data_IF_159487275875
#
_entry.id   IF_159487275875
#
_cell.length_a   1.000
_cell.length_b   1.000
_cell.length_c   1.000
_cell.angle_alpha   90.00
_cell.angle_beta   90.00
_cell.angle_gamma   90.00
#
_symmetry.space_group_name_H-M   'P 1'
#
loop_
_entity.id
_entity.type
_entity.pdbx_description
1 polymer ?
#
# COMPACT_ATOMS: atom_id res chain seq x y z
N UNK A 1 -5.17 -7.66 7.51
CA UNK A 1 -3.86 -7.70 7.80
C UNK A 1 -3.33 -5.71 7.76
N UNK A 2 -3.77 -5.22 6.55
CA UNK A 2 -3.61 -3.97 6.15
C UNK A 2 -4.18 -3.31 7.30
N UNK A 3 -5.36 -3.35 7.66
CA UNK A 3 -6.88 -2.50 8.60
C UNK A 3 -5.97 -2.75 10.11
N UNK A 4 -5.48 -3.47 10.66
CA UNK A 4 -4.70 -3.56 11.77
C UNK A 4 -3.20 -2.64 11.38
N UNK A 5 -2.83 -2.68 11.06
CA UNK A 5 -1.24 -1.85 10.57
C UNK A 5 -2.04 -0.63 11.42
N UNK A 6 -3.28 -0.05 10.11
CA UNK A 6 -3.52 1.42 10.20
C UNK A 6 -3.81 1.61 11.67
N UNK A 7 -4.25 0.64 12.64
CA UNK A 7 -5.08 1.08 13.31
C UNK A 7 -3.43 1.05 14.44
N UNK A 8 -2.69 0.63 14.57
CA UNK A 8 -1.55 0.80 15.08
C UNK A 8 -0.75 2.04 14.27
N UNK A 9 -1.11 2.50 13.38
CA UNK A 9 -0.47 3.97 13.22
C UNK A 9 -0.95 4.89 13.62
N UNK A 10 -2.38 4.29 13.52
CA UNK A 10 -3.13 5.92 13.94
C UNK A 10 -2.75 5.84 15.76
N UNK A 11 -2.84 4.79 16.65
CA UNK A 11 -2.21 4.63 17.91
C UNK A 11 -0.86 5.02 18.35
N UNK A 12 -0.02 5.04 17.03
CA UNK A 12 1.40 5.71 17.37
C UNK A 12 1.47 7.31 17.52
N UNK A 13 0.43 7.26 16.19
CA UNK A 13 0.52 8.87 15.99
C UNK A 13 -0.33 9.79 17.17
N UNK A 14 -1.37 9.16 17.72
CA UNK A 14 -1.64 9.63 19.20
C UNK A 14 -0.91 9.81 20.39
N UNK A 15 0.10 8.82 20.33
CA UNK A 15 1.21 8.81 21.28
C UNK A 15 2.31 10.12 20.75
N UNK A 16 2.23 10.31 19.62
CA UNK A 16 3.37 10.96 19.06
C UNK A 16 4.60 10.37 18.79
N UNK A 17 4.39 8.86 18.57
CA UNK A 17 5.79 8.41 18.05
C UNK A 17 5.69 8.31 16.47
N UNK A 18 6.08 9.33 15.49
CA UNK A 18 5.34 9.29 14.17
C UNK A 18 6.38 7.97 13.35
N UNK A 19 7.80 8.29 14.12
CA UNK A 19 8.53 7.53 13.51
C UNK A 19 7.93 5.75 13.26
N UNK A 20 7.04 5.51 14.50
CA UNK A 20 6.74 4.20 14.49
C UNK A 20 5.75 4.21 13.77
N UNK A 21 4.64 5.05 13.73
CA UNK A 21 3.38 5.33 12.94
C UNK A 21 3.85 4.83 11.08
N UNK A 22 4.86 5.84 10.93
CA UNK A 22 5.23 5.71 9.28
C UNK A 22 5.47 4.12 9.00
N UNK A 23 6.25 3.77 10.22
CA UNK A 23 6.58 2.27 10.11
C UNK A 23 5.26 1.27 9.77
N UNK A 24 4.45 1.65 10.62
CA UNK A 24 3.02 0.64 10.88
C UNK A 24 2.54 0.86 8.83
N UNK A 25 2.67 2.43 8.47
CA UNK A 25 1.65 2.92 7.16
C UNK A 25 2.96 1.37 6.41
N UNK A 26 4.32 1.88 6.76
CA UNK A 26 5.25 0.66 5.43
C UNK A 26 4.03 -0.49 5.37
N UNK A 27 4.02 -1.15 6.71
CA UNK A 27 3.44 -2.33 6.77
C UNK A 27 2.15 -2.47 6.25
N UNK A 28 1.52 -1.75 6.34
CA UNK A 28 0.13 -1.50 5.52
C UNK A 28 0.12 -1.27 4.16
N UNK A 29 1.01 -0.85 4.04
CA UNK A 29 0.86 -0.35 2.23
C UNK A 29 1.79 -1.69 1.67
N UNK A 30 3.10 -2.11 1.81
CA UNK A 30 3.16 -3.75 2.05
C UNK A 30 2.11 -4.95 1.72
N UNK A 31 1.25 -4.75 2.27
CA UNK A 31 -0.22 -5.69 2.72
C UNK A 31 -0.97 -5.44 1.50
N UNK A 32 -1.11 -4.22 1.15
CA UNK A 32 -2.01 -3.65 0.04
C UNK A 32 -1.32 -4.08 -1.41
N UNK A 33 -0.42 -3.87 -1.60
CA UNK A 33 0.41 -3.86 -2.28
C UNK A 33 0.64 -5.30 -2.91
N UNK A 34 0.86 -6.53 -2.21
CA UNK A 34 0.87 -8.08 -2.04
C UNK A 34 -0.48 -8.39 -2.33
N UNK A 35 -1.88 -7.95 -1.82
CA UNK A 35 -3.06 -8.11 -2.38
C UNK A 35 -3.50 -8.25 -3.57
N UNK A 36 -2.66 -6.97 -4.21
CA UNK A 36 -3.01 -7.20 -5.67
C UNK A 36 -2.01 -7.51 -6.18
N UNK A 37 -0.94 -8.32 -5.90
CA UNK A 37 -0.02 -8.85 -6.74
C UNK A 37 -0.88 -9.99 -6.76
N UNK A 38 -1.49 -10.75 -6.20
CA UNK A 38 -2.03 -11.99 -5.33
C UNK A 38 -3.40 -11.98 -6.10
N UNK A 39 -4.15 -10.86 -6.36
CA UNK A 39 -4.81 -11.01 -6.94
C UNK A 39 -5.23 -11.39 -8.47
N UNK A 40 -3.69 -10.62 -9.21
CA UNK A 40 -3.91 -10.15 -10.26
C UNK A 40 -3.29 -11.59 -11.40
N UNK A 41 -2.03 -12.37 -10.29
CA UNK A 41 -0.68 -13.11 -10.82
C UNK A 41 -1.27 -14.12 -10.10
N UNK A 42 -2.03 -14.42 -9.18
CA UNK A 42 -1.94 -16.06 -8.50
C UNK A 42 -1.21 -16.44 -7.51
N UNK A 43 0.66 -15.57 -7.09
CA UNK A 43 1.03 -15.87 -7.00
C UNK A 43 1.55 -15.19 -5.63
N UNK A 44 1.62 -16.18 -4.64
CA UNK A 44 1.80 -15.40 -3.62
C UNK A 44 3.86 -14.86 -3.03
N UNK A 45 4.17 -14.03 -4.12
CA UNK A 45 6.04 -13.83 -4.40
C UNK A 45 5.72 -12.73 -2.49
N UNK A 46 7.14 -13.16 -2.29
CA UNK A 46 7.53 -12.03 -0.97
C UNK A 46 8.22 -10.67 -1.39
N UNK A 47 7.61 -10.26 -2.00
CA UNK A 47 8.75 -8.86 -2.20
C UNK A 47 8.15 -8.21 -1.16
N UNK A 48 9.42 -7.48 -0.41
CA UNK A 48 9.43 -6.28 0.55
C UNK A 48 9.48 -4.67 -0.01
N UNK A 49 9.84 -4.87 -1.17
CA UNK A 49 10.68 -3.02 -1.57
C UNK A 49 9.03 -2.75 -1.78
N UNK A 50 9.08 -1.69 -1.51
CA UNK A 50 7.68 -0.92 -1.73
C UNK A 50 8.17 -0.37 -3.07
N UNK A 51 8.67 0.10 -3.43
CA UNK A 51 9.24 0.77 -4.64
C UNK A 51 8.86 -0.22 -6.09
N UNK A 52 9.44 -1.81 -5.74
CA UNK A 52 9.19 -2.14 -6.91
C UNK A 52 7.66 -3.19 -6.60
N UNK A 53 7.04 -3.14 -5.26
CA UNK A 53 5.72 -3.42 -5.52
C UNK A 53 4.75 -2.29 -5.99
N UNK A 54 4.78 -1.25 -5.80
CA UNK A 54 4.56 0.02 -6.58
C UNK A 54 4.05 -0.26 -8.33
N UNK A 55 5.64 -0.09 -8.35
CA UNK A 55 6.00 -0.30 -10.09
C UNK A 55 4.85 -1.48 -10.90
N UNK A 56 4.91 -2.58 -10.37
CA UNK A 56 4.48 -4.28 -10.51
C UNK A 56 2.95 -3.66 -10.69
N UNK A 57 2.58 -3.08 -9.45
CA UNK A 57 0.73 -3.11 -8.93
C UNK A 57 0.34 -2.26 -9.76
N UNK A 58 1.25 -1.52 -10.16
CA UNK A 58 0.53 -0.24 -11.17
C UNK A 58 0.24 -0.60 -12.34
N UNK A 59 1.21 -1.38 -13.15
CA UNK A 59 1.07 -2.57 -14.02
C UNK A 59 -0.47 -2.89 -14.41
N UNK A 60 -1.28 -3.78 -13.51
CA UNK A 60 -2.00 -4.43 -13.05
C UNK A 60 -3.63 -3.09 -12.56
N UNK A 61 -3.08 -2.16 -12.27
CA UNK A 61 -4.12 -1.41 -11.50
C UNK A 61 -3.47 0.37 -11.64
N UNK A 62 -3.75 0.83 -13.14
CA UNK A 62 -3.31 1.80 -13.17
C UNK A 62 -3.37 2.99 -12.75
N UNK A 63 -4.90 3.05 -11.62
CA UNK A 63 -5.47 4.19 -10.71
C UNK A 63 -4.49 4.26 -9.59
N UNK A 64 -3.80 3.08 -9.20
CA UNK A 64 -2.68 3.90 -8.02
C UNK A 64 -2.14 4.87 -8.13
N UNK A 65 -1.75 5.11 -9.96
CA UNK A 65 -0.96 6.46 -9.66
C UNK A 65 -1.67 7.87 -9.19
N UNK A 66 -3.45 7.88 -8.90
CA UNK A 66 -4.10 8.43 -8.26
C UNK A 66 -3.79 8.79 -6.63
N UNK A 67 -3.59 7.63 -6.33
CA UNK A 67 -2.83 7.26 -4.80
C UNK A 67 -1.43 8.60 -4.81
N UNK A 68 -0.48 7.63 -5.11
CA UNK A 68 1.29 7.86 -5.45
C UNK A 68 1.77 8.15 -6.83
N UNK A 69 1.03 9.72 -7.02
CA UNK A 69 1.75 9.81 -8.71
C UNK A 69 2.93 10.04 -8.80
N UNK A 70 3.24 9.78 -9.69
CA UNK A 70 4.77 9.90 -10.22
C UNK A 70 4.49 11.04 -11.19
N UNK A 71 5.61 11.72 -10.96
CA UNK A 71 6.82 13.37 -11.27
C UNK A 71 5.83 14.25 -10.77
N UNK A 72 5.47 14.28 -9.31
CA UNK A 72 5.41 15.03 -8.76
C UNK A 72 6.54 14.91 -7.12
N UNK A 73 7.09 15.83 -7.09
CA UNK A 73 7.70 15.98 -6.17
C UNK A 73 7.47 15.90 -4.98
N UNK A 74 6.58 16.20 -4.49
CA UNK A 74 6.07 16.22 -2.86
C UNK A 74 5.92 15.06 -2.73
N UNK A 75 4.98 14.59 -3.66
CA UNK A 75 4.30 13.28 -3.60
C UNK A 75 5.79 11.86 -3.46
N UNK A 76 6.53 12.50 -4.66
CA UNK A 76 7.26 10.87 -4.56
C UNK A 76 8.14 11.07 -2.93
N UNK A 77 8.40 12.37 -2.17
CA UNK A 77 8.86 12.35 -0.95
C UNK A 77 8.28 11.80 0.01
N UNK A 78 6.94 12.12 0.21
CA UNK A 78 5.94 11.34 0.94
C UNK A 78 5.80 9.58 0.47
N UNK A 79 6.00 9.14 -0.32
CA UNK A 79 5.98 8.29 -1.09
C UNK A 79 7.62 7.34 -0.21
N UNK A 80 8.70 8.36 -0.48
CA UNK A 80 9.93 7.83 -0.17
C UNK A 80 10.20 7.17 1.53
N UNK A 81 9.83 8.37 2.37
CA UNK A 81 9.32 8.34 3.49
C UNK A 81 8.68 6.93 3.71
N UNK A 82 7.52 6.53 3.25
CA UNK A 82 7.53 4.79 3.71
C UNK A 82 8.31 3.66 3.19
N UNK A 83 8.98 4.10 1.89
CA UNK A 83 9.80 3.27 1.58
C UNK A 83 11.27 3.42 2.37
N UNK A 84 11.57 4.57 3.11
CA UNK A 84 12.94 4.27 3.82
C UNK A 84 12.23 4.08 5.29
N UNK A 85 10.76 3.89 6.10
CA UNK A 85 10.22 3.70 7.33
C UNK A 85 10.67 2.17 7.67
N UNK A 86 10.90 1.39 6.48
CA UNK A 86 11.25 -0.44 7.12
C UNK A 86 12.79 -0.36 7.74
N UNK A 87 13.50 0.38 7.06
CA UNK A 87 14.80 0.19 7.66
C UNK A 87 15.21 1.18 8.79
N UNK A 88 14.96 2.50 8.20
CA UNK A 88 15.40 3.58 9.08
C UNK A 88 14.29 3.81 10.61
N UNK A 89 13.37 3.29 10.66
CA UNK A 89 12.73 3.49 12.32
C UNK A 89 12.91 2.40 12.84
N UNK A 90 14.00 1.63 12.63
CA UNK A 90 14.25 -0.16 13.20
C UNK A 90 15.66 0.63 13.70
N UNK A 91 16.87 1.22 12.72
CA UNK A 91 17.89 0.81 13.05
C UNK A 91 18.75 2.77 12.85
N UNK A 92 17.87 3.18 12.67
CA UNK A 92 18.39 4.92 12.59
C UNK A 92 17.70 5.99 13.69
N UNK A 93 18.51 6.23 14.91
CA UNK A 93 17.90 6.62 16.13
C UNK A 93 17.70 8.36 15.33
N UNK A 94 18.17 8.38 14.59
CA UNK A 94 18.43 10.33 13.56
C UNK A 94 17.25 10.36 12.90
N UNK A 95 16.41 9.35 12.22
CA UNK A 95 15.45 9.25 11.15
C UNK A 95 14.30 9.83 12.30
N UNK A 96 13.99 10.84 11.48
CA UNK A 96 12.70 11.73 11.67
C UNK A 96 11.42 11.60 10.54
N UNK A 97 9.91 12.05 11.44
CA UNK A 97 9.25 11.91 10.43
C UNK A 97 8.18 13.01 10.99
N UNK A 98 7.66 14.46 10.77
CA UNK A 98 7.06 14.93 10.90
C UNK A 98 5.69 14.49 11.36
N UNK A 99 5.50 15.32 11.98
CA UNK A 99 3.65 15.33 12.71
C UNK A 99 2.90 15.53 11.09
N UNK A 100 2.82 16.01 10.37
CA UNK A 100 2.41 17.06 9.26
C UNK A 100 2.46 15.65 8.46
N UNK A 101 3.48 15.06 7.78
CA UNK A 101 3.93 13.95 6.69
C UNK A 101 3.36 12.74 7.77
N UNK A 102 3.24 12.44 8.70
CA UNK A 102 2.72 11.18 9.03
C UNK A 102 0.68 11.49 8.54
N UNK A 103 0.22 12.78 9.05
CA UNK A 103 -0.81 12.87 8.46
C UNK A 103 -1.22 12.58 7.08
N UNK A 104 -0.70 13.27 6.23
CA UNK A 104 -1.10 13.16 4.81
C UNK A 104 -0.89 11.93 4.78
N UNK A 105 0.24 11.21 5.27
CA UNK A 105 0.34 9.49 4.51
C UNK A 105 -0.68 8.83 5.28
N UNK A 106 -1.09 9.01 6.04
CA UNK A 106 -2.23 8.54 6.86
C UNK A 106 -3.67 8.36 5.57
N UNK A 107 -3.96 9.61 5.76
CA UNK A 107 -4.77 10.16 4.40
C UNK A 107 -4.77 9.30 3.20
N UNK A 108 -3.66 9.16 2.64
CA UNK A 108 -2.68 8.43 1.29
C UNK A 108 -2.95 7.12 2.11
N UNK A 109 -2.71 6.68 2.54
CA UNK A 109 -2.98 4.89 3.05
C UNK A 109 -4.38 4.91 2.92
N UNK A 110 -5.43 5.35 3.50
CA UNK A 110 -6.72 5.36 3.69
C UNK A 110 -7.23 5.08 2.25
N UNK A 111 -6.90 6.19 1.46
CA UNK A 111 -7.51 5.84 0.12
C UNK A 111 -7.11 4.36 -0.88
N UNK A 112 -5.26 4.82 -0.36
CA UNK A 112 -4.99 3.33 -1.30
C UNK A 112 -5.80 2.10 -0.52
N UNK A 113 -6.25 1.68 0.55
CA UNK A 113 -7.10 0.69 1.06
C UNK A 113 -8.22 0.56 0.81
N UNK A 114 -8.82 1.76 0.28
CA UNK A 114 -10.41 1.87 -0.64
C UNK A 114 -10.00 1.28 -2.08
N UNK A 115 -9.16 1.61 -2.66
CA UNK A 115 -8.87 1.42 -4.05
C UNK A 115 -8.33 0.10 -4.35
N UNK A 116 -8.05 -0.15 -3.84
CA UNK A 116 -6.75 -1.62 -3.64
C UNK A 116 -8.19 -2.61 -2.75
N UNK A 117 -9.32 -2.19 -2.56
CA UNK A 117 -10.46 -3.15 -2.17
C UNK A 117 -11.37 -3.00 -3.90
N UNK A 118 -11.36 -2.44 -4.11
CA UNK A 118 -12.79 -1.97 -5.56
C UNK A 118 -11.65 -2.63 -6.61
N UNK A 119 -10.48 -2.21 -6.72
CA UNK A 119 -9.68 -3.21 -8.23
C UNK A 119 -9.39 -4.84 -7.67
N UNK A 120 -9.44 -5.31 -6.40
CA UNK A 120 -9.11 -6.80 -6.12
C UNK A 120 -10.79 -7.20 -6.46
N UNK A 121 -11.45 -6.68 -5.82
CA UNK A 121 -12.94 -6.92 -5.95
C UNK A 121 -13.56 -6.52 -7.92
N UNK A 122 -13.31 -6.18 -8.21
CA UNK A 122 -13.61 -5.82 -9.55
C UNK A 122 -12.48 -7.48 -10.14
N UNK A 123 -11.45 -7.57 -10.38
CA UNK A 123 -10.47 -8.54 -10.81
C UNK A 123 -11.32 -10.03 -10.34
N UNK A 124 -11.76 -10.12 -9.17
CA UNK A 124 -12.73 -11.13 -8.55
C UNK A 124 -13.76 -11.65 -9.47
N UNK A 125 -14.72 -10.72 -10.05
CA UNK A 125 -16.00 -10.81 -10.69
C UNK A 125 -15.32 -11.26 -11.93
N UNK A 126 -14.02 -10.72 -12.34
CA UNK A 126 -14.02 -10.63 -13.80
C UNK A 126 -13.46 -12.62 -13.60
N UNK A 127 -13.17 -13.15 -13.11
CA UNK A 127 -12.63 -14.27 -12.86
C UNK A 127 -13.76 -14.83 -12.17
N UNK A 128 -14.89 -14.65 -11.75
CA UNK A 128 -16.48 -15.27 -11.74
C UNK A 128 -16.99 -15.22 -12.99
N UNK A 129 -16.69 -14.35 -13.86
CA UNK A 129 -17.47 -14.16 -15.06
C UNK A 129 -16.74 -15.33 -16.23
N UNK A 130 -15.59 -15.17 -15.97
CA UNK A 130 -15.10 -16.65 -16.98
C UNK A 130 -15.18 -17.71 -16.43
N UNK A 131 -15.00 -18.18 -15.21
CA UNK A 131 -15.48 -19.68 -14.88
C UNK A 131 -16.59 -19.82 -15.34
N UNK A 132 -17.88 -19.36 -15.16
CA UNK A 132 -19.71 -18.84 -15.52
C UNK A 132 -19.51 -19.19 -17.16
N UNK A 133 -18.29 -18.75 -18.17
CA UNK A 133 -19.00 -18.54 -19.67
C UNK A 133 -18.22 -20.14 -19.94
N UNK A 134 -16.57 -20.76 -18.99
CA UNK A 134 -16.69 -22.21 -19.57
C UNK A 134 -17.13 -22.90 -18.96
N UNK A 135 -18.20 -22.89 -18.00
CA UNK A 135 -19.17 -23.84 -17.53
C UNK A 135 -20.16 -24.25 -18.54
N UNK A 136 -20.73 -23.15 -19.34
CA UNK A 136 -21.64 -22.51 -20.34
C UNK A 136 -20.91 -23.38 -21.82
N UNK A 137 -19.53 -23.76 -22.24
CA UNK A 137 -19.20 -24.08 -22.69
C UNK A 137 -19.19 -25.56 -22.59
N UNK A 138 -18.95 -26.12 -22.07
CA UNK A 138 -19.46 -27.67 -21.65
C UNK A 138 -20.59 -28.00 -21.52
#
# INVERSE_FOLDING_TARGET
KARLFMEQAVFMYDKEEYVMSSFNLHQACENLFNAIMLTFTLKNDKEHNLEELFKASRGYAPELIRVFPVGNEEEERLFKILVCSYIEARYNPEFKVSREDVEDLMVKVEKFEEVTKQVCERRIKEYEKLAKTEKKRK
#
